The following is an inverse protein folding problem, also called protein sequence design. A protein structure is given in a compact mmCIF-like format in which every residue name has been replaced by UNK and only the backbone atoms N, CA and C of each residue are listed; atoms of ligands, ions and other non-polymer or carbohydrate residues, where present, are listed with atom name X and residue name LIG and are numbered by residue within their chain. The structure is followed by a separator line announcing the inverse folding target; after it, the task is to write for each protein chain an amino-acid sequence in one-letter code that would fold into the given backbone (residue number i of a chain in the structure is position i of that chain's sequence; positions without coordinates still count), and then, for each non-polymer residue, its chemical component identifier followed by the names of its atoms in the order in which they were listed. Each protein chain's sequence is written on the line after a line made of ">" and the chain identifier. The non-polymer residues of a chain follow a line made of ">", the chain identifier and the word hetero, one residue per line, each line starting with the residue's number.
data_IF_063681354425
#
_entry.id   IF_063681354425
#
_cell.length_a   1.000
_cell.length_b   1.000
_cell.length_c   1.000
_cell.angle_alpha   90.00
_cell.angle_beta   90.00
_cell.angle_gamma   90.00
#
_symmetry.space_group_name_H-M   'P 1'
#
loop_
_entity.id
_entity.type
_entity.pdbx_description
1 polymer ?
#
# COMPACT_ATOMS: atom_id res chain seq x y z
N UNK A 1 -5.35 -42.65 -25.92
CA UNK A 1 -3.73 -41.71 -25.52
C UNK A 1 -4.37 -40.24 -25.80
N UNK A 2 -4.52 -39.23 -24.56
CA UNK A 2 -4.53 -38.16 -24.92
C UNK A 2 -3.74 -37.51 -25.86
N UNK A 3 -4.46 -36.79 -26.47
CA UNK A 3 -3.62 -35.83 -27.90
C UNK A 3 -2.24 -34.98 -27.00
N UNK A 4 -2.39 -34.76 -25.23
CA UNK A 4 -1.59 -34.13 -24.47
C UNK A 4 -0.24 -34.55 -24.63
N UNK A 5 -0.21 -36.26 -23.87
CA UNK A 5 0.87 -37.20 -23.99
C UNK A 5 1.47 -36.81 -24.87
N UNK A 6 1.60 -36.85 -26.57
CA UNK A 6 2.25 -36.53 -27.07
C UNK A 6 3.28 -35.60 -27.67
N UNK A 7 2.27 -34.63 -27.07
CA UNK A 7 3.33 -33.08 -27.12
C UNK A 7 4.49 -32.76 -26.85
N UNK A 8 5.30 -32.12 -27.40
CA UNK A 8 6.53 -31.82 -26.87
C UNK A 8 6.81 -31.10 -25.40
N UNK A 9 7.18 -31.04 -24.60
CA UNK A 9 7.35 -30.42 -23.34
C UNK A 9 7.25 -28.88 -22.92
N UNK A 10 7.84 -28.34 -24.61
CA UNK A 10 7.37 -27.22 -24.96
C UNK A 10 5.95 -26.00 -24.97
N UNK A 11 5.63 -27.61 -25.98
CA UNK A 11 4.41 -27.24 -25.89
C UNK A 11 2.78 -26.94 -24.93
N UNK A 12 3.75 -27.93 -23.82
CA UNK A 12 2.62 -28.19 -22.72
C UNK A 12 3.06 -26.85 -22.17
N UNK A 13 4.00 -26.52 -21.54
CA UNK A 13 4.53 -25.62 -21.16
C UNK A 13 3.52 -24.20 -21.96
N UNK A 14 3.68 -24.15 -22.95
CA UNK A 14 2.80 -22.69 -23.64
C UNK A 14 1.07 -23.00 -23.48
N UNK A 15 1.02 -24.29 -23.12
CA UNK A 15 -0.66 -24.74 -22.57
C UNK A 15 -1.12 -24.08 -21.47
N UNK A 16 0.03 -24.63 -20.77
CA UNK A 16 -0.57 -24.03 -19.66
C UNK A 16 -0.26 -22.43 -19.08
N UNK A 17 0.63 -21.78 -19.84
CA UNK A 17 1.03 -19.98 -19.95
C UNK A 17 -0.73 -19.81 -20.30
N UNK A 18 -1.13 -20.25 -21.21
CA UNK A 18 -2.99 -19.89 -22.29
C UNK A 18 -3.46 -20.26 -20.78
N UNK A 19 -3.67 -21.13 -20.58
CA UNK A 19 -4.83 -21.78 -19.61
C UNK A 19 -4.81 -20.57 -18.72
N UNK A 20 -3.57 -20.34 -17.70
CA UNK A 20 -3.28 -18.99 -16.90
C UNK A 20 -3.65 -17.72 -17.25
N UNK A 21 -3.57 -17.28 -17.94
CA UNK A 21 -3.92 -16.31 -19.09
C UNK A 21 -5.72 -16.46 -18.89
N UNK A 22 -6.32 -17.15 -19.95
CA UNK A 22 -7.59 -17.28 -19.96
C UNK A 22 -7.94 -17.29 -18.48
N UNK A 23 -7.36 -17.66 -17.08
CA UNK A 23 -8.00 -18.14 -16.18
C UNK A 23 -7.94 -16.43 -15.80
N UNK A 24 -7.74 -15.44 -16.53
CA UNK A 24 -7.75 -14.10 -15.55
C UNK A 24 -6.19 -13.82 -15.20
N UNK A 25 -5.36 -14.72 -14.81
CA UNK A 25 -4.10 -14.18 -14.65
C UNK A 25 -2.83 -13.20 -15.16
N UNK A 26 -2.37 -12.12 -14.63
CA UNK A 26 -1.81 -11.48 -15.01
C UNK A 26 -0.13 -12.21 -15.39
N UNK A 27 0.68 -11.51 -15.99
CA UNK A 27 1.73 -11.54 -16.13
C UNK A 27 3.00 -11.71 -15.61
N UNK A 28 2.90 -11.43 -14.69
CA UNK A 28 3.79 -11.15 -13.36
C UNK A 28 3.36 -11.93 -12.31
N UNK A 29 1.94 -12.91 -12.40
CA UNK A 29 1.07 -13.90 -11.73
C UNK A 29 1.66 -14.89 -12.20
N UNK A 30 2.07 -15.25 -13.48
CA UNK A 30 1.91 -16.78 -14.12
C UNK A 30 3.69 -16.51 -14.26
N UNK A 31 4.41 -15.54 -14.57
CA UNK A 31 5.87 -15.82 -14.23
C UNK A 31 6.74 -16.70 -13.15
N UNK A 32 5.45 -15.82 -12.06
CA UNK A 32 5.86 -16.77 -10.62
C UNK A 32 5.45 -17.99 -10.54
N UNK A 33 4.79 -18.48 -11.12
CA UNK A 33 4.00 -19.64 -11.44
C UNK A 33 5.36 -20.68 -11.64
N UNK A 34 5.32 -20.21 -13.17
CA UNK A 34 6.31 -20.69 -14.57
C UNK A 34 7.56 -20.65 -13.77
N UNK A 35 7.99 -19.60 -12.72
CA UNK A 35 9.78 -19.30 -12.75
C UNK A 35 10.39 -19.20 -14.26
N UNK A 36 9.64 -17.73 -14.57
CA UNK A 36 9.95 -17.61 -15.90
C UNK A 36 9.88 -15.50 -15.69
N UNK A 37 10.88 -15.44 -16.95
CA UNK A 37 11.05 -14.23 -16.67
C UNK A 37 9.40 -13.48 -17.42
N UNK A 38 9.00 -12.46 -16.98
CA UNK A 38 7.68 -11.64 -17.38
C UNK A 38 7.72 -11.47 -18.43
N UNK A 39 8.94 -10.86 -18.93
CA UNK A 39 9.01 -10.56 -20.62
C UNK A 39 9.21 -11.61 -21.45
N UNK A 40 9.19 -13.11 -21.06
CA UNK A 40 9.37 -14.12 -21.58
C UNK A 40 7.54 -14.52 -21.93
N UNK A 41 6.81 -14.53 -20.87
CA UNK A 41 5.41 -14.65 -20.94
C UNK A 41 5.24 -14.09 -21.55
N UNK A 42 5.09 -12.96 -21.42
CA UNK A 42 4.43 -11.57 -22.19
C UNK A 42 4.35 -12.00 -24.06
N UNK A 43 5.98 -12.26 -23.79
CA UNK A 43 6.13 -12.73 -25.73
C UNK A 43 5.62 -13.88 -26.06
N UNK A 44 5.56 -15.07 -25.42
CA UNK A 44 4.37 -16.29 -25.59
C UNK A 44 3.51 -15.80 -25.77
N UNK A 45 2.24 -15.28 -24.69
CA UNK A 45 1.23 -14.77 -25.02
C UNK A 45 0.56 -13.61 -25.89
N UNK A 46 1.70 -12.93 -26.36
CA UNK A 46 1.06 -12.18 -27.54
C UNK A 46 1.52 -12.78 -29.00
N UNK A 47 2.25 -13.90 -29.07
CA UNK A 47 2.76 -14.63 -30.06
C UNK A 47 1.35 -15.59 -30.35
N UNK A 48 0.98 -15.98 -29.31
CA UNK A 48 -0.04 -17.01 -29.45
C UNK A 48 -1.58 -16.07 -30.19
N UNK A 49 -1.78 -14.87 -29.36
CA UNK A 49 -2.70 -14.38 -29.82
C UNK A 49 -2.55 -13.65 -30.95
N UNK A 50 -1.55 -13.33 -31.46
CA UNK A 50 -1.51 -12.95 -32.75
C UNK A 50 -1.52 -13.92 -33.90
N UNK A 51 -1.21 -15.26 -33.74
CA UNK A 51 -1.52 -15.75 -34.24
C UNK A 51 -2.89 -17.29 -34.52
N UNK A 52 -4.10 -16.43 -33.66
CA UNK A 52 -5.55 -16.44 -33.88
C UNK A 52 -6.16 -15.62 -34.59
N UNK A 53 -7.08 -16.16 -35.36
CA UNK A 53 -7.92 -15.20 -36.01
C UNK A 53 -8.75 -13.93 -35.27
N UNK A 54 -8.66 -12.79 -35.87
CA UNK A 54 -9.41 -11.59 -35.52
C UNK A 54 -10.53 -11.83 -34.47
N UNK A 55 -11.27 -12.57 -34.65
CA UNK A 55 -12.41 -12.44 -33.86
C UNK A 55 -12.60 -13.04 -32.57
N UNK A 56 -11.37 -14.28 -32.53
CA UNK A 56 -11.01 -15.38 -31.54
C UNK A 56 -9.82 -14.35 -30.24
N UNK A 57 -9.18 -13.25 -30.86
CA UNK A 57 -8.10 -12.42 -30.58
C UNK A 57 -9.12 -11.80 -29.45
N UNK A 58 -10.19 -11.46 -30.25
CA UNK A 58 -10.80 -10.35 -28.80
C UNK A 58 -11.82 -10.93 -28.13
N UNK A 59 -12.04 -12.30 -28.48
CA UNK A 59 -12.64 -13.15 -27.39
C UNK A 59 -11.91 -13.64 -26.27
N UNK A 60 -10.42 -14.08 -26.48
CA UNK A 60 -9.63 -14.43 -25.40
C UNK A 60 -9.36 -13.04 -24.85
N UNK A 61 -9.32 -11.92 -25.10
CA UNK A 61 -8.77 -10.50 -24.53
C UNK A 61 -9.89 -10.31 -23.81
N UNK A 62 -11.22 -10.14 -24.06
CA UNK A 62 -12.78 -10.45 -23.13
C UNK A 62 -12.59 -10.96 -22.19
N UNK A 63 -12.20 -12.24 -22.18
CA UNK A 63 -12.55 -13.67 -21.14
C UNK A 63 -11.54 -13.48 -20.02
N UNK A 64 -9.89 -13.06 -20.56
CA UNK A 64 -9.12 -12.59 -19.55
C UNK A 64 -9.79 -11.67 -18.36
N UNK A 65 -10.55 -10.55 -19.19
CA UNK A 65 -11.11 -9.21 -18.12
C UNK A 65 -12.06 -9.82 -17.53
N UNK A 66 -12.81 -10.33 -18.09
CA UNK A 66 -13.74 -11.28 -17.05
C UNK A 66 -13.38 -11.77 -15.85
N UNK A 67 -12.88 -12.54 -16.45
CA UNK A 67 -12.32 -13.26 -14.77
C UNK A 67 -11.39 -12.87 -13.87
N UNK A 68 -10.17 -11.57 -14.75
CA UNK A 68 -9.58 -10.67 -13.61
C UNK A 68 -10.98 -10.08 -13.43
N UNK A 69 -11.82 -9.15 -13.66
CA UNK A 69 -12.76 -8.43 -12.88
C UNK A 69 -13.23 -9.70 -11.51
N UNK A 70 -13.79 -10.51 -12.00
CA UNK A 70 -14.02 -11.52 -10.99
C UNK A 70 -13.41 -11.74 -9.85
N UNK A 71 -12.21 -12.07 -9.90
CA UNK A 71 -11.52 -12.42 -9.06
C UNK A 71 -10.94 -11.13 -8.20
N UNK A 72 -11.14 -9.88 -8.68
CA UNK A 72 -10.82 -8.72 -8.02
C UNK A 72 -12.20 -8.40 -6.96
N UNK A 73 -13.47 -8.86 -7.50
CA UNK A 73 -14.91 -8.72 -6.59
C UNK A 73 -14.73 -10.03 -5.57
N UNK A 74 -14.25 -11.39 -6.04
CA UNK A 74 -14.22 -11.87 -5.02
C UNK A 74 -13.12 -11.75 -3.56
N UNK A 75 -11.84 -11.23 -3.97
CA UNK A 75 -10.99 -10.84 -3.03
C UNK A 75 -11.33 -9.62 -2.65
N UNK A 76 -12.19 -8.63 -3.00
CA UNK A 76 -12.82 -7.64 -2.19
C UNK A 76 -14.68 -8.55 -1.12
N UNK A 77 -14.95 -8.76 -1.82
CA UNK A 77 -16.03 -9.58 -0.89
C UNK A 77 -15.22 -10.64 0.04
N UNK A 78 -14.54 -11.17 -0.61
CA UNK A 78 -13.22 -11.94 1.25
C UNK A 78 -13.17 -11.08 2.08
N UNK A 79 -12.35 -10.04 1.90
CA UNK A 79 -11.78 -9.01 2.49
C UNK A 79 -13.37 -8.18 3.22
N UNK A 80 -14.49 -8.16 2.79
CA UNK A 80 -15.25 -7.65 3.19
C UNK A 80 -15.66 -8.13 4.71
N UNK A 81 -16.30 -9.69 4.02
CA UNK A 81 -16.28 -10.67 5.07
C UNK A 81 -15.15 -10.81 6.38
N UNK A 82 -14.45 -10.55 6.27
CA UNK A 82 -12.94 -11.02 7.29
C UNK A 82 -13.27 -9.88 7.97
N UNK A 83 -13.22 -8.74 7.42
CA UNK A 83 -13.45 -7.51 8.66
C UNK A 83 -14.27 -6.97 9.23
N UNK A 84 -15.72 -7.66 8.81
CA UNK A 84 -17.02 -7.64 9.15
C UNK A 84 -17.09 -7.53 10.43
N UNK A 85 -16.67 -8.90 11.64
CA UNK A 85 -16.71 -8.62 12.98
C UNK A 85 -16.32 -7.50 13.31
N UNK A 86 -14.71 -7.37 13.14
CA UNK A 86 -13.67 -6.35 13.58
C UNK A 86 -12.60 -6.04 13.10
N UNK A 87 -13.09 -4.48 12.71
CA UNK A 87 -12.34 -3.51 11.79
C UNK A 87 -10.91 -3.43 12.20
N UNK A 88 -9.90 -3.24 11.27
CA UNK A 88 -8.33 -2.89 11.27
C UNK A 88 -8.01 -2.65 12.71
N UNK A 89 -8.03 -1.07 12.84
CA UNK A 89 -8.34 -0.44 14.02
C UNK A 89 -8.68 -0.90 15.55
N UNK A 90 -9.40 -1.82 15.72
CA UNK A 90 -9.97 -2.48 16.95
C UNK A 90 -8.86 -3.29 16.65
N UNK A 91 -8.65 -4.31 15.82
CA UNK A 91 -7.25 -5.49 15.35
C UNK A 91 -6.60 -5.11 16.26
N UNK A 92 -5.88 -3.55 15.89
CA UNK A 92 -4.53 -3.39 16.31
C UNK A 92 -4.15 -3.05 17.51
N UNK A 93 -5.73 -2.19 17.58
CA UNK A 93 -5.58 -1.40 19.53
C UNK A 93 -5.59 -2.71 20.24
N UNK A 94 -6.64 -3.96 19.79
CA UNK A 94 -6.35 -4.87 21.06
C UNK A 94 -4.87 -6.11 21.04
N UNK A 95 -4.28 -6.00 19.83
CA UNK A 95 -3.38 -7.08 19.46
C UNK A 95 -1.97 -5.81 19.48
N UNK A 96 -1.59 -4.98 20.74
CA UNK A 96 -0.80 -3.63 20.46
C UNK A 96 0.82 -4.27 20.18
N UNK A 97 0.94 -5.61 21.11
CA UNK A 97 2.14 -6.74 21.34
C UNK A 97 2.53 -7.01 20.02
N UNK A 98 1.93 -6.91 18.91
CA UNK A 98 2.50 -7.42 17.20
C UNK A 98 3.03 -6.36 16.46
N UNK A 99 2.99 -5.23 17.04
CA UNK A 99 2.79 -4.03 16.16
C UNK A 99 4.11 -3.62 16.92
N UNK A 100 4.78 -2.48 15.82
CA UNK A 100 6.00 -1.73 16.64
C UNK A 100 5.56 -0.03 15.57
N UNK A 101 5.66 0.29 16.04
CA UNK A 101 4.99 1.99 15.78
C UNK A 101 6.58 2.61 15.30
N UNK A 102 6.55 3.52 14.18
CA UNK A 102 7.51 4.10 13.36
C UNK A 102 7.61 5.43 13.92
N UNK A 103 8.55 6.17 13.54
CA UNK A 103 8.63 7.50 14.43
C UNK A 103 7.46 7.99 13.90
N UNK A 104 7.84 8.29 12.59
CA UNK A 104 6.24 8.70 12.01
C UNK A 104 4.55 8.07 12.06
N UNK A 105 4.83 7.78 13.43
CA UNK A 105 3.34 7.68 14.52
C UNK A 105 2.40 6.04 13.57
N UNK A 106 3.45 5.88 12.59
CA UNK A 106 2.56 4.51 11.40
C UNK A 106 3.03 3.37 12.47
N UNK A 107 1.75 2.53 12.54
CA UNK A 107 1.80 1.16 12.83
C UNK A 107 1.67 -0.10 12.20
N UNK A 108 3.22 -0.89 11.98
CA UNK A 108 3.43 -2.20 11.71
C UNK A 108 3.63 -2.68 11.90
N UNK A 109 3.03 -3.97 11.57
CA UNK A 109 3.08 -5.61 11.71
C UNK A 109 5.05 -5.91 12.05
N UNK A 110 5.12 -6.72 13.13
CA UNK A 110 6.54 -7.20 13.34
C UNK A 110 6.83 -7.99 12.34
N UNK A 111 8.05 -8.31 11.50
CA UNK A 111 8.23 -9.43 11.01
C UNK A 111 7.98 -10.51 11.71
N UNK A 112 7.97 -12.03 10.70
CA UNK A 112 7.48 -12.95 11.62
C UNK A 112 8.99 -13.57 12.25
N UNK A 113 10.34 -12.97 12.21
CA UNK A 113 11.40 -13.77 12.98
C UNK A 113 11.29 -12.55 14.46
N UNK A 114 10.71 -11.98 14.20
CA UNK A 114 10.46 -10.93 15.61
C UNK A 114 9.36 -11.67 16.15
N UNK A 115 8.33 -11.93 15.69
CA UNK A 115 7.38 -12.50 16.37
C UNK A 115 7.35 -14.21 16.78
N UNK A 116 8.63 -14.57 16.06
CA UNK A 116 8.68 -16.29 16.22
C UNK A 116 7.55 -17.20 15.83
N UNK A 117 6.59 -16.62 14.82
CA UNK A 117 5.13 -17.19 14.91
C UNK A 117 4.81 -16.99 12.93
N UNK A 118 3.57 -17.44 12.57
CA UNK A 118 3.60 -17.16 10.89
C UNK A 118 2.55 -16.53 11.38
N UNK A 119 2.50 -15.31 10.44
CA UNK A 119 0.81 -14.29 11.00
C UNK A 119 -0.14 -14.75 9.24
N UNK A 120 -1.25 -15.09 9.78
CA UNK A 120 -2.35 -15.41 8.89
C UNK A 120 -2.44 -14.02 8.15
N UNK A 121 -3.19 -14.49 6.78
CA UNK A 121 -3.09 -13.42 5.95
C UNK A 121 -4.44 -12.48 5.85
N UNK A 122 -5.23 -12.64 6.78
CA UNK A 122 -6.40 -11.75 7.26
C UNK A 122 -5.77 -10.43 8.43
N UNK A 123 -4.27 -10.88 9.04
CA UNK A 123 -3.90 -9.95 9.98
C UNK A 123 -3.42 -8.45 8.95
N UNK A 124 -4.45 -7.48 9.66
CA UNK A 124 -3.56 -5.94 9.28
C UNK A 124 -2.28 -6.04 9.28
N UNK A 125 -1.57 -6.00 8.66
CA UNK A 125 -0.03 -5.59 8.06
C UNK A 125 0.42 -4.10 8.03
N UNK A 126 -0.25 -2.89 8.14
CA UNK A 126 -0.16 -1.49 8.42
C UNK A 126 -1.10 -1.01 8.46
N UNK A 127 -1.28 -0.02 9.71
CA UNK A 127 -2.01 1.26 9.98
C UNK A 127 -1.64 2.44 9.53
N UNK A 128 -1.52 3.25 9.39
CA UNK A 128 -1.55 4.47 8.98
C UNK A 128 -2.56 5.90 9.65
N UNK A 129 -1.02 6.48 10.22
CA UNK A 129 -1.76 7.33 10.94
C UNK A 129 -2.09 9.07 10.26
N UNK A 130 -3.44 9.19 9.60
CA UNK A 130 -3.76 9.92 9.10
C UNK A 130 -4.00 11.64 9.62
N UNK A 131 -3.31 11.66 10.83
CA UNK A 131 -3.14 12.82 11.39
C UNK A 131 -1.93 13.31 10.63
N UNK A 132 -2.50 14.12 9.55
CA UNK A 132 -1.10 15.00 9.30
C UNK A 132 -0.70 16.32 9.41
N UNK A 133 -0.87 16.71 10.64
CA UNK A 133 -0.25 17.85 11.20
C UNK A 133 0.66 17.76 12.42
N UNK A 134 0.84 17.04 12.76
CA UNK A 134 2.41 16.91 13.71
C UNK A 134 3.50 16.37 13.33
N UNK A 135 3.81 17.16 11.42
CA UNK A 135 4.85 16.95 11.55
C UNK A 135 5.40 17.95 12.73
N UNK A 136 6.77 17.90 13.03
CA UNK A 136 7.11 18.23 14.55
C UNK A 136 7.92 19.65 13.31
N UNK A 137 7.61 20.40 12.74
CA UNK A 137 8.35 21.57 12.58
C UNK A 137 8.46 21.99 13.76
N UNK A 138 9.78 21.46 14.53
CA UNK A 138 10.07 22.43 15.00
C UNK A 138 9.89 23.93 14.49
N UNK A 139 9.38 24.87 14.71
CA UNK A 139 9.22 26.04 14.82
C UNK A 139 10.63 26.18 15.46
N UNK A 140 11.46 26.46 14.44
CA UNK A 140 13.02 26.64 15.11
C UNK A 140 12.78 28.29 14.36
N UNK A 141 12.34 29.32 15.08
CA UNK A 141 12.25 30.95 14.64
C UNK A 141 13.83 30.99 14.37
N UNK A 142 14.19 31.46 13.55
CA UNK A 142 15.65 32.03 12.62
C UNK A 142 15.38 33.65 13.65
N UNK A 143 16.19 33.77 15.04
CA UNK A 143 16.11 34.69 15.43
C UNK A 143 17.44 35.59 15.31
N UNK A 144 17.02 36.08 14.41
CA UNK A 144 18.38 37.00 13.92
C UNK A 144 18.56 38.27 14.75
N UNK A 145 17.72 38.87 15.67
CA UNK A 145 17.82 39.64 16.95
C UNK A 145 17.85 39.58 18.24
N UNK A 146 18.65 39.91 18.64
CA UNK A 146 18.38 40.03 20.40
C UNK A 146 17.27 40.45 21.04
N UNK A 147 16.60 41.32 20.36
CA UNK A 147 15.18 41.49 21.26
C UNK A 147 13.88 40.07 20.89
N UNK A 148 14.02 39.71 19.47
CA UNK A 148 13.46 38.22 19.43
C UNK A 148 13.91 37.09 20.16
N UNK A 149 14.89 37.04 20.81
CA UNK A 149 15.41 36.34 21.81
C UNK A 149 14.93 36.38 23.06
N UNK A 150 14.78 37.54 23.89
CA UNK A 150 14.46 38.27 24.48
C UNK A 150 13.11 37.78 25.13
N UNK A 151 12.44 38.25 24.16
CA UNK A 151 10.75 37.69 23.84
C UNK A 151 10.25 36.20 23.95
N UNK A 152 11.05 35.54 23.70
CA UNK A 152 11.24 34.33 23.43
C UNK A 152 11.12 33.58 24.67
N UNK A 153 12.17 33.95 25.27
CA UNK A 153 12.70 33.04 26.66
C UNK A 153 11.56 33.73 27.31
N UNK A 154 11.11 34.71 27.43
CA UNK A 154 10.17 35.37 28.39
C UNK A 154 9.15 34.48 28.47
N UNK A 155 7.89 34.28 27.41
CA UNK A 155 7.16 33.25 26.85
C UNK A 155 7.23 32.12 27.18
N UNK A 156 8.25 31.39 27.11
CA UNK A 156 8.92 30.12 27.42
C UNK A 156 8.68 29.42 28.77
N UNK A 157 9.26 30.10 29.53
CA UNK A 157 9.07 29.87 31.15
C UNK A 157 8.05 30.05 31.39
N UNK A 158 7.05 30.82 31.17
CA UNK A 158 5.39 30.72 32.40
C UNK A 158 4.86 30.22 31.60
N UNK A 159 4.78 29.40 30.34
CA UNK A 159 3.69 29.07 29.95
C UNK A 159 3.93 27.63 30.17
N UNK A 160 3.44 26.92 31.54
CA UNK A 160 2.77 25.63 31.65
C UNK A 160 1.05 25.56 31.39
N UNK A 161 0.94 26.10 30.56
CA UNK A 161 -0.60 25.99 29.91
C UNK A 161 -0.58 26.15 28.25
N UNK A 162 -0.79 25.30 27.55
CA UNK A 162 -0.86 25.00 26.30
C UNK A 162 -1.88 26.03 25.62
N UNK A 163 -2.54 26.97 26.18
CA UNK A 163 -3.55 27.89 25.30
C UNK A 163 -3.45 28.31 24.02
N UNK A 164 -3.85 27.41 22.90
CA UNK A 164 -3.61 28.00 21.62
C UNK A 164 -4.00 29.19 21.03
N UNK A 165 -3.01 29.91 20.86
CA UNK A 165 -3.42 31.24 20.21
C UNK A 165 -4.38 31.56 19.30
N UNK A 166 -4.70 32.66 19.63
CA UNK A 166 -6.32 33.27 18.70
C UNK A 166 -5.62 33.60 17.37
N UNK A 167 -6.54 34.00 16.54
CA UNK A 167 -6.06 34.04 14.99
C UNK A 167 -5.29 35.18 15.24
N UNK A 168 -5.99 36.25 16.10
CA UNK A 168 -5.83 37.71 16.12
C UNK A 168 -4.80 38.20 17.00
N UNK A 169 -3.84 36.82 17.94
CA UNK A 169 -2.90 37.02 18.79
C UNK A 169 -1.48 37.04 17.68
N UNK A 170 -2.23 36.10 16.85
CA UNK A 170 -0.92 35.31 15.59
C UNK A 170 -0.94 36.95 14.82
N UNK A 171 -1.48 37.18 14.39
CA UNK A 171 -1.83 38.30 13.62
C UNK A 171 -0.73 39.57 14.45
N UNK A 172 -0.65 39.86 15.67
CA UNK A 172 -0.12 41.16 15.90
C UNK A 172 1.24 40.86 16.25
N UNK A 173 1.82 39.48 16.85
CA UNK A 173 3.21 38.71 16.98
C UNK A 173 3.57 38.87 15.26
N UNK A 174 3.03 38.51 14.28
CA UNK A 174 3.36 38.86 12.33
C UNK A 174 3.82 40.10 12.04
N UNK A 175 2.77 41.05 12.13
CA UNK A 175 3.04 42.58 12.18
C UNK A 175 4.14 42.86 13.14
N UNK A 176 4.78 42.43 14.15
CA UNK A 176 5.59 43.47 14.77
C UNK A 176 6.90 42.74 14.72
N UNK A 177 6.95 42.17 13.80
CA UNK A 177 8.27 41.72 13.17
C UNK A 177 8.27 42.37 11.94
N UNK A 178 7.65 43.72 11.63
CA UNK A 178 7.43 43.94 10.00
C UNK A 178 7.52 45.47 10.69
N UNK A 179 7.92 46.19 11.80
CA UNK A 179 8.05 47.68 11.87
C UNK A 179 9.50 47.62 13.21
N UNK A 180 10.58 47.80 11.82
CA UNK A 180 11.24 47.99 11.73
C UNK A 180 11.44 48.89 10.29
#
# INVERSE_FOLDING_TARGET
>A
MSIVEELNEHEKRQLEIMDYYNSGFTYEEIAKFMFMSVNTVKTIVNTWIKNLPTTSQEFVRRKHWIEKNAKKETTKAINYEATREMGNKAFVLKNRSIYKTRENGNIVLKTENELECKVTWDTPKRFNNDSREEIREEFRPIIGNEVGRVVASHYSKEMSNPRILSKEEQKIIYNSNYLN
#
